data_IF_898714429461
#
_entry.id   IF_898714429461
#
_cell.length_a   1.000
_cell.length_b   1.000
_cell.length_c   1.000
_cell.angle_alpha   90.00
_cell.angle_beta   90.00
_cell.angle_gamma   90.00
#
_symmetry.space_group_name_H-M   'P 1'
#
loop_
_entity.id
_entity.type
_entity.pdbx_description
1 polymer ?
#
# COMPACT_ATOMS: atom_id res chain seq x y z
N UNK A 1 10.60 -21.86 -15.50
CA UNK A 1 9.60 -21.59 -15.22
C UNK A 1 9.40 -22.00 -13.81
N UNK A 2 8.93 -20.73 -13.26
CA UNK A 2 8.91 -20.99 -11.57
C UNK A 2 7.68 -21.63 -10.85
N UNK A 3 8.05 -22.80 -10.32
CA UNK A 3 6.67 -23.80 -9.71
C UNK A 3 6.10 -23.36 -9.32
N UNK A 4 6.28 -21.74 -8.84
CA UNK A 4 5.23 -20.68 -7.80
C UNK A 4 3.66 -21.02 -8.36
N UNK A 5 3.57 -20.81 -9.60
CA UNK A 5 1.94 -20.78 -10.37
C UNK A 5 1.49 -22.17 -10.90
N UNK A 6 2.36 -23.30 -10.54
CA UNK A 6 1.78 -24.46 -10.96
C UNK A 6 1.11 -25.33 -9.19
N UNK A 7 1.33 -24.63 -8.31
CA UNK A 7 0.83 -25.26 -7.19
C UNK A 7 -0.34 -24.08 -6.36
N UNK A 8 -0.98 -24.88 -5.80
CA UNK A 8 -1.78 -23.89 -4.68
C UNK A 8 -1.27 -22.64 -4.16
N UNK A 9 -1.71 -21.59 -3.94
CA UNK A 9 -1.21 -20.45 -3.73
C UNK A 9 -1.54 -20.68 -1.63
N UNK A 10 -0.94 -19.83 -0.94
CA UNK A 10 -1.14 -19.65 -0.10
C UNK A 10 -0.74 -18.20 0.39
N UNK A 11 -2.38 -17.54 0.38
CA UNK A 11 -2.51 -15.88 -0.25
C UNK A 11 -2.42 -15.18 1.83
N UNK A 12 -1.53 -14.21 1.91
CA UNK A 12 -1.96 -13.37 3.01
C UNK A 12 -2.40 -12.05 2.81
N UNK A 13 -3.25 -11.98 2.92
CA UNK A 13 -3.98 -10.41 2.80
C UNK A 13 -4.04 -9.15 3.43
N UNK A 14 -2.97 -8.12 3.54
CA UNK A 14 -2.61 -7.51 4.12
C UNK A 14 -2.90 -6.09 3.52
N UNK A 15 -4.56 -5.11 4.61
CA UNK A 15 -4.76 -3.62 4.18
C UNK A 15 -6.34 -4.22 4.09
N UNK A 16 -6.96 -3.77 2.82
CA UNK A 16 -8.30 -3.66 2.83
C UNK A 16 -9.25 -4.83 2.53
N UNK A 17 -9.92 -5.51 3.61
CA UNK A 17 -10.63 -6.43 3.48
C UNK A 17 -11.42 -6.78 2.36
N UNK A 18 -11.31 -5.98 1.74
CA UNK A 18 -12.15 -6.81 0.25
C UNK A 18 -11.41 -7.28 -0.72
N UNK A 19 -10.19 -7.10 -1.02
CA UNK A 19 -9.27 -8.32 -1.95
C UNK A 19 -9.43 -9.87 -0.67
N UNK A 20 -9.80 -10.09 0.28
CA UNK A 20 -9.40 -11.26 1.48
C UNK A 20 -11.21 -12.07 1.12
N UNK A 21 -11.92 -10.78 0.34
CA UNK A 21 -13.23 -11.73 0.48
C UNK A 21 -13.33 -11.83 -1.04
N UNK A 22 -12.84 -11.35 -1.98
CA UNK A 22 -12.57 -11.73 -3.61
C UNK A 22 -12.17 -13.46 -3.56
N UNK A 23 -10.92 -13.29 -2.49
CA UNK A 23 -10.41 -14.54 -2.90
C UNK A 23 -10.70 -15.75 -2.24
N UNK A 24 -11.49 -15.60 -1.12
CA UNK A 24 -12.21 -16.16 -0.84
C UNK A 24 -13.54 -17.04 -1.90
N UNK A 25 -14.39 -15.90 -1.79
CA UNK A 25 -15.43 -16.74 -3.29
C UNK A 25 -14.98 -17.15 -4.28
N UNK A 26 -13.45 -16.88 -4.54
CA UNK A 26 -12.93 -17.78 -5.98
C UNK A 26 -11.99 -19.57 -5.35
N UNK A 27 -12.89 -19.53 -4.12
CA UNK A 27 -12.10 -20.31 -2.89
C UNK A 27 -10.60 -20.78 -3.29
N UNK A 28 -9.79 -19.26 -2.99
CA UNK A 28 -8.21 -19.35 -2.69
C UNK A 28 -8.54 -19.63 -1.42
N UNK A 29 -7.22 -20.67 -0.61
CA UNK A 29 -7.00 -19.93 0.88
C UNK A 29 -5.86 -18.33 1.02
N UNK A 30 -6.87 -18.03 1.68
CA UNK A 30 -6.32 -16.82 2.20
C UNK A 30 -6.19 -16.37 3.95
N UNK A 31 -5.95 -15.74 4.14
CA UNK A 31 -5.81 -15.15 5.43
C UNK A 31 -5.27 -13.72 5.24
N UNK A 32 -6.43 -13.33 6.13
CA UNK A 32 -6.19 -11.43 6.22
C UNK A 32 -5.72 -11.28 7.99
N UNK A 33 -4.51 -10.63 7.19
CA UNK A 33 -3.76 -10.04 8.30
C UNK A 33 -4.81 -8.52 9.17
N UNK A 34 -4.92 -8.38 10.19
CA UNK A 34 -5.60 -7.11 10.69
C UNK A 34 -4.35 -6.40 11.60
N UNK A 35 -3.88 -5.98 10.01
CA UNK A 35 -3.01 -4.98 10.36
C UNK A 35 -3.28 -3.20 9.99
N UNK A 36 -2.83 -2.64 11.19
CA UNK A 36 -2.85 -1.35 11.49
C UNK A 36 -1.89 -0.76 11.10
N UNK A 37 -1.40 0.96 10.59
CA UNK A 37 -0.24 1.32 10.64
C UNK A 37 0.44 1.50 12.28
N UNK A 38 1.53 1.72 12.37
CA UNK A 38 2.43 1.58 14.01
C UNK A 38 1.83 3.46 14.66
N UNK A 39 1.29 3.89 15.68
CA UNK A 39 0.80 4.95 15.88
C UNK A 39 -0.47 5.07 16.64
N UNK A 40 -1.30 3.95 17.04
CA UNK A 40 -2.97 3.61 17.53
C UNK A 40 -2.94 5.01 18.15
N UNK A 41 -3.64 6.10 18.09
CA UNK A 41 -3.81 7.50 18.91
C UNK A 41 -2.45 8.35 19.76
N UNK A 42 -1.11 7.63 19.06
CA UNK A 42 -0.10 8.47 19.36
C UNK A 42 -0.13 9.94 19.31
N UNK A 43 -0.62 10.58 20.20
CA UNK A 43 -0.71 12.00 20.41
C UNK A 43 0.29 13.43 19.54
N UNK A 44 1.38 12.70 19.65
CA UNK A 44 2.74 12.93 19.15
C UNK A 44 2.50 12.98 17.57
N UNK A 45 2.00 11.85 16.99
CA UNK A 45 1.59 12.02 15.49
C UNK A 45 0.73 12.66 14.95
N UNK A 46 -0.60 12.66 16.15
CA UNK A 46 -1.45 13.01 15.74
C UNK A 46 -1.52 14.56 15.39
N UNK A 47 -0.36 15.48 16.51
CA UNK A 47 0.05 16.96 16.88
C UNK A 47 0.65 17.08 15.50
N UNK A 48 1.57 15.82 14.87
CA UNK A 48 2.46 16.44 14.38
C UNK A 48 1.67 16.94 12.92
N UNK A 49 0.71 15.44 12.10
CA UNK A 49 -0.56 15.73 11.50
C UNK A 49 -0.87 17.13 11.24
N UNK A 50 -1.70 17.55 12.48
CA UNK A 50 -2.22 18.61 12.45
C UNK A 50 -1.52 19.50 11.85
N UNK A 51 -0.23 19.81 12.14
CA UNK A 51 1.26 20.87 11.71
C UNK A 51 0.95 21.16 10.78
N UNK A 52 0.89 19.46 10.12
CA UNK A 52 1.49 19.68 8.20
C UNK A 52 0.10 20.03 7.99
N UNK A 53 -1.20 19.69 8.28
CA UNK A 53 -2.87 19.99 7.98
C UNK A 53 -3.03 21.95 7.91
N UNK A 54 -1.76 22.88 8.52
CA UNK A 54 -2.02 24.42 9.01
C UNK A 54 -1.38 24.77 7.54
N UNK A 55 -1.97 26.00 7.45
CA UNK A 55 -1.67 27.07 6.38
C UNK A 55 -0.26 27.87 6.87
N UNK A 56 0.73 28.22 6.23
CA UNK A 56 0.75 27.67 4.15
C UNK A 56 1.08 26.43 3.70
N UNK A 57 1.41 25.45 5.05
CA UNK A 57 2.03 23.89 4.60
C UNK A 57 1.34 23.53 3.76
N UNK A 58 0.18 23.51 3.96
CA UNK A 58 -1.03 22.47 3.34
C UNK A 58 -1.37 22.74 2.01
N UNK A 59 -1.09 24.08 1.93
CA UNK A 59 -1.39 24.55 0.19
C UNK A 59 -0.01 23.82 -0.55
N UNK A 60 1.29 24.37 0.40
CA UNK A 60 2.17 23.38 -0.15
C UNK A 60 2.22 22.44 -0.68
N UNK A 61 1.94 21.42 0.34
CA UNK A 61 1.55 20.22 0.03
C UNK A 61 0.82 19.72 -0.59
N UNK A 62 -0.76 20.48 -1.14
CA UNK A 62 -1.90 20.14 -1.67
C UNK A 62 -1.34 20.41 -3.37
N UNK A 63 -0.32 21.48 -4.04
CA UNK A 63 0.04 21.78 -5.03
C UNK A 63 0.97 20.68 -5.27
N UNK A 64 2.16 20.01 -4.38
CA UNK A 64 2.79 19.37 -4.96
C UNK A 64 2.14 17.70 -5.08
N UNK A 65 1.18 17.60 -4.37
CA UNK A 65 0.67 16.18 -4.04
C UNK A 65 -0.42 16.48 -5.68
N UNK A 66 -0.79 17.42 -5.97
CA UNK A 66 -1.11 17.37 -7.45
C UNK A 66 -0.56 17.26 -8.54
N UNK A 67 0.59 17.75 -8.75
CA UNK A 67 2.18 17.04 -9.39
C UNK A 67 2.13 15.92 -9.59
N UNK A 68 2.11 15.32 -8.34
CA UNK A 68 2.46 13.81 -8.25
C UNK A 68 1.85 13.00 -8.73
N UNK A 69 0.07 13.60 -8.32
CA UNK A 69 -0.73 12.62 -9.04
C UNK A 69 -1.19 12.59 -10.68
N UNK A 70 -0.96 14.13 -11.00
CA UNK A 70 -0.69 14.49 -12.65
C UNK A 70 0.66 13.58 -13.09
N UNK A 71 1.25 13.27 -12.67
CA UNK A 71 2.44 12.58 -13.37
C UNK A 71 2.35 11.19 -13.08
N UNK A 72 1.59 10.48 -11.89
CA UNK A 72 1.30 9.18 -11.75
C UNK A 72 0.20 9.00 -12.93
N UNK A 73 -1.45 9.74 -13.41
CA UNK A 73 -1.94 10.07 -14.20
C UNK A 73 -1.41 9.27 -15.36
N UNK A 74 -0.40 10.58 -15.63
CA UNK A 74 0.00 11.00 -17.34
C UNK A 74 1.23 9.42 -17.81
N UNK A 75 1.51 8.86 -16.49
CA UNK A 75 2.60 7.79 -17.01
C UNK A 75 1.60 6.66 -17.21
N UNK A 76 3.02 6.07 -18.03
CA UNK A 76 2.83 4.69 -18.61
C UNK A 76 3.36 3.79 -17.81
N UNK A 77 3.47 2.90 -16.64
CA UNK A 77 3.82 2.57 -15.74
C UNK A 77 4.29 0.93 -17.06
N UNK A 78 5.70 0.71 -16.86
CA UNK A 78 5.88 -0.90 -17.71
C UNK A 78 6.93 -1.90 -16.62
N UNK A 79 6.41 -3.15 -16.86
CA UNK A 79 7.12 -3.96 -15.88
C UNK A 79 8.76 -4.19 -16.29
N UNK A 80 9.62 -3.54 -15.40
CA UNK A 80 10.83 -3.78 -15.78
C UNK A 80 12.09 -4.85 -14.74
N UNK A 81 10.85 -5.47 -14.04
CA UNK A 81 11.50 -6.85 -12.94
C UNK A 81 10.68 -6.94 -12.27
N UNK A 82 10.80 -8.39 -11.31
CA UNK A 82 10.27 -8.46 -9.96
C UNK A 82 10.82 -9.58 -9.48
N UNK A 83 11.14 -9.46 -8.11
CA UNK A 83 11.99 -10.30 -7.59
C UNK A 83 11.10 -10.73 -5.68
N UNK A 84 11.71 -12.07 -4.97
CA UNK A 84 10.91 -12.02 -3.81
C UNK A 84 11.06 -10.52 -2.80
N UNK A 85 10.33 -9.90 -1.93
CA UNK A 85 10.21 -8.68 -1.15
C UNK A 85 11.88 -8.50 -0.22
N UNK A 86 12.33 -9.58 0.15
CA UNK A 86 13.53 -9.77 1.46
C UNK A 86 14.44 -9.02 -0.38
N UNK A 87 14.57 -9.25 -1.27
CA UNK A 87 15.60 -8.86 -1.93
C UNK A 87 15.43 -7.31 -2.36
N UNK A 88 13.63 -6.64 -2.67
CA UNK A 88 13.58 -5.71 -3.35
C UNK A 88 12.86 -4.72 -2.43
N UNK A 89 12.23 -4.76 -1.16
CA UNK A 89 11.94 -3.80 -0.55
C UNK A 89 12.49 -2.94 1.13
N UNK A 90 12.69 -2.17 1.37
CA UNK A 90 14.04 -1.59 2.07
C UNK A 90 13.03 -1.63 3.36
N UNK A 91 14.13 -2.30 4.45
CA UNK A 91 14.17 -2.55 5.62
C UNK A 91 13.57 -1.07 6.53
#
# INVERSE_FOLDING_TARGET
MTTLFNQPLNVINVGIAMFSDDLKQQHIPVTHLDWTPPGQGNMQVVEALDQLADTPLAEKIAAANAIALERIIQSHPVLVGYDQAINVVPA
#
